data_IF_336300566252
#
_entry.id   IF_336300566252
#
_cell.length_a   1.000
_cell.length_b   1.000
_cell.length_c   1.000
_cell.angle_alpha   90.00
_cell.angle_beta   90.00
_cell.angle_gamma   90.00
#
_symmetry.space_group_name_H-M   'P 1'
#
loop_
_entity.id
_entity.type
_entity.pdbx_description
1 polymer ?
#
# COMPACT_ATOMS: atom_id res chain seq x y z
N UNK A 1 10.38 34.84 -15.62
CA UNK A 1 9.20 34.89 -15.07
C UNK A 1 8.63 34.53 -13.41
N UNK A 2 9.51 33.17 -12.85
CA UNK A 2 9.49 32.71 -11.22
C UNK A 2 10.49 34.43 -10.98
N UNK A 3 11.36 34.70 -11.47
CA UNK A 3 12.41 35.72 -11.22
C UNK A 3 12.58 36.85 -10.88
N UNK A 4 11.16 37.19 -11.93
CA UNK A 4 10.82 38.48 -11.61
C UNK A 4 10.27 39.03 -10.38
N UNK A 5 9.24 38.00 -10.13
CA UNK A 5 8.10 37.73 -9.23
C UNK A 5 8.99 38.31 -7.38
N UNK A 6 9.57 37.21 -7.59
CA UNK A 6 10.88 37.76 -6.63
C UNK A 6 11.25 39.26 -6.07
N UNK A 7 11.71 39.56 -7.08
CA UNK A 7 11.90 40.75 -6.75
C UNK A 7 11.14 42.18 -6.59
N UNK A 8 9.32 41.89 -6.89
CA UNK A 8 9.00 42.56 -6.81
C UNK A 8 8.09 42.41 -5.34
N UNK A 9 8.32 41.14 -4.85
CA UNK A 9 7.84 40.72 -3.63
C UNK A 9 8.12 41.65 -2.62
N UNK A 10 7.18 42.30 -1.32
CA UNK A 10 7.62 43.26 -0.30
C UNK A 10 7.91 42.51 0.81
N UNK A 11 9.14 42.92 1.63
CA UNK A 11 9.35 42.36 2.66
C UNK A 11 8.92 41.37 3.77
N UNK A 12 7.35 41.92 3.61
CA UNK A 12 6.52 41.00 4.74
C UNK A 12 5.93 39.67 3.74
N UNK A 13 6.17 39.51 2.42
CA UNK A 13 5.89 38.65 1.94
C UNK A 13 6.90 37.43 1.59
N UNK A 14 8.04 38.07 1.41
CA UNK A 14 9.45 37.54 1.44
C UNK A 14 9.30 36.60 3.16
N UNK A 15 9.00 37.58 4.15
CA UNK A 15 9.33 36.64 5.22
C UNK A 15 8.16 35.23 5.71
N UNK A 16 7.03 35.21 5.05
CA UNK A 16 6.09 34.04 5.02
C UNK A 16 6.74 32.68 4.00
N UNK A 17 8.01 33.38 3.23
CA UNK A 17 9.00 32.03 2.74
C UNK A 17 10.32 31.72 3.41
N UNK A 18 10.21 32.30 4.08
CA UNK A 18 11.50 32.17 5.28
C UNK A 18 11.19 31.37 6.44
N UNK A 19 9.92 31.20 7.14
CA UNK A 19 9.30 30.59 8.22
C UNK A 19 9.37 29.29 7.38
N UNK A 20 8.82 29.24 6.21
CA UNK A 20 9.22 27.63 5.61
C UNK A 20 10.14 27.27 5.57
N UNK A 21 11.04 27.79 5.02
CA UNK A 21 12.18 27.06 5.24
C UNK A 21 13.14 26.92 6.51
N UNK A 22 13.05 27.63 7.88
CA UNK A 22 13.42 27.04 8.90
C UNK A 22 12.04 25.96 9.52
N UNK A 23 11.16 25.94 9.43
CA UNK A 23 9.89 24.62 9.09
C UNK A 23 10.68 23.42 9.24
N UNK A 24 10.65 23.80 7.81
CA UNK A 24 11.83 22.46 6.56
C UNK A 24 13.16 21.38 7.75
N UNK A 25 14.08 23.19 8.13
CA UNK A 25 15.41 22.58 8.69
C UNK A 25 14.42 22.02 9.98
N UNK A 26 13.71 22.31 10.83
CA UNK A 26 13.12 21.73 12.05
C UNK A 26 12.96 20.34 11.93
N UNK A 27 12.03 20.18 10.21
CA UNK A 27 11.36 19.02 10.42
C UNK A 27 12.51 17.80 9.81
N UNK A 28 13.54 17.93 9.19
CA UNK A 28 14.92 17.46 9.47
C UNK A 28 15.23 16.51 10.49
N UNK A 29 15.25 17.40 11.58
CA UNK A 29 15.54 17.08 12.74
C UNK A 29 14.55 15.95 13.40
N UNK A 30 13.81 16.30 12.98
CA UNK A 30 12.51 15.51 13.79
C UNK A 30 12.69 13.73 13.31
N UNK A 31 12.88 13.29 14.53
CA UNK A 31 12.78 11.78 14.24
C UNK A 31 11.66 11.38 14.64
N UNK A 32 10.25 11.15 14.24
CA UNK A 32 9.02 10.72 14.34
C UNK A 32 9.05 9.63 15.51
N UNK A 33 8.10 9.95 16.96
CA UNK A 33 8.65 8.14 17.72
C UNK A 33 7.87 7.18 17.17
N UNK A 34 8.90 6.10 16.94
CA UNK A 34 8.52 4.55 16.41
C UNK A 34 7.80 4.37 16.92
N UNK A 35 6.03 4.19 17.21
CA UNK A 35 5.14 3.44 17.50
C UNK A 35 4.02 3.07 16.53
N UNK A 36 4.62 1.82 15.91
CA UNK A 36 3.52 1.34 14.86
C UNK A 36 3.23 1.39 13.64
N UNK A 37 4.47 1.61 12.69
CA UNK A 37 4.36 1.61 11.11
C UNK A 37 5.82 1.53 10.59
N UNK A 38 7.06 1.61 11.07
CA UNK A 38 7.82 1.19 10.17
C UNK A 38 8.07 -0.15 9.14
N UNK A 39 7.84 0.43 7.93
CA UNK A 39 8.01 -0.20 6.69
C UNK A 39 9.45 -0.56 7.22
N UNK A 40 9.40 -1.98 7.33
CA UNK A 40 10.48 -2.83 7.75
C UNK A 40 10.76 -3.17 6.04
N UNK A 41 12.17 -2.98 6.08
CA UNK A 41 12.93 -3.06 4.50
C UNK A 41 12.96 -4.62 4.28
N UNK A 42 12.04 -4.94 3.45
CA UNK A 42 11.74 -5.91 2.78
C UNK A 42 13.26 -6.71 2.34
N UNK A 43 13.75 -7.26 2.60
CA UNK A 43 14.96 -8.26 2.68
C UNK A 43 15.11 -8.73 1.10
N UNK A 44 16.00 -8.45 0.21
CA UNK A 44 16.18 -8.99 -0.66
C UNK A 44 15.47 -10.30 -1.18
N UNK A 45 14.37 -10.44 -2.34
CA UNK A 45 13.98 -11.72 -2.47
C UNK A 45 15.29 -12.18 -2.85
N UNK A 46 15.42 -13.77 -2.25
CA UNK A 46 16.64 -14.91 -2.80
C UNK A 46 16.58 -15.49 -4.49
N UNK A 47 16.64 -15.52 -5.46
CA UNK A 47 16.23 -16.14 -5.97
C UNK A 47 15.99 -17.21 -6.20
N UNK A 48 16.78 -17.94 -5.36
CA UNK A 48 16.62 -19.90 -4.95
C UNK A 48 16.11 -20.13 -3.75
N UNK A 49 14.94 -19.01 -2.84
CA UNK A 49 14.13 -19.41 -2.21
C UNK A 49 12.74 -19.97 -2.50
N UNK A 50 12.01 -21.04 -1.80
CA UNK A 50 10.94 -21.33 -2.25
C UNK A 50 9.88 -20.12 -1.91
N UNK A 51 9.04 -20.20 -3.22
CA UNK A 51 7.64 -19.27 -2.64
C UNK A 51 6.89 -19.27 -1.70
N UNK A 52 6.93 -18.22 -0.77
CA UNK A 52 6.26 -18.84 0.34
C UNK A 52 4.78 -19.41 0.07
N UNK A 53 4.46 -20.02 1.10
CA UNK A 53 3.36 -20.88 0.54
C UNK A 53 2.29 -19.85 0.46
N UNK A 54 0.77 -19.56 -0.42
CA UNK A 54 -0.05 -18.77 -0.91
C UNK A 54 -1.08 -18.55 0.32
N UNK A 55 -1.38 -17.43 1.34
CA UNK A 55 -2.62 -18.16 2.17
C UNK A 55 -3.50 -17.91 1.67
N UNK A 56 -4.42 -18.38 2.53
CA UNK A 56 -6.21 -18.95 2.38
C UNK A 56 -6.66 -18.23 1.31
N UNK A 57 -6.77 -16.52 1.45
CA UNK A 57 -7.53 -15.33 1.23
C UNK A 57 -6.60 -15.36 -0.27
N UNK A 58 -5.52 -15.61 -0.66
CA UNK A 58 -4.75 -15.52 -2.03
C UNK A 58 -5.14 -16.37 -2.98
N UNK A 59 -5.39 -17.37 -2.60
CA UNK A 59 -5.72 -19.00 -3.31
C UNK A 59 -7.36 -18.50 -3.39
N UNK A 60 -8.22 -17.90 -2.60
CA UNK A 60 -9.45 -17.51 -2.92
C UNK A 60 -9.24 -16.48 -4.22
N UNK A 61 -8.89 -15.47 -3.59
CA UNK A 61 -8.39 -14.36 -4.84
C UNK A 61 -7.97 -14.99 -6.24
N UNK A 62 -6.62 -16.16 -6.40
CA UNK A 62 -6.83 -16.75 -7.59
C UNK A 62 -8.04 -17.22 -8.33
N UNK A 63 -8.21 -17.74 -7.65
CA UNK A 63 -9.83 -18.21 -8.20
C UNK A 63 -10.58 -17.16 -8.57
N UNK A 64 -11.13 -15.97 -7.65
CA UNK A 64 -12.10 -15.63 -8.35
C UNK A 64 -11.64 -13.80 -9.00
N UNK A 65 -10.42 -13.66 -9.24
CA UNK A 65 -10.16 -12.38 -9.75
C UNK A 65 -10.17 -12.52 -11.42
N UNK A 66 -9.98 -13.71 -11.74
CA UNK A 66 -10.37 -13.88 -12.93
C UNK A 66 -11.64 -13.80 -13.47
N UNK A 67 -12.63 -14.15 -12.60
CA UNK A 67 -14.01 -14.07 -12.57
C UNK A 67 -14.75 -12.52 -12.29
N UNK A 68 -13.64 -11.98 -11.29
CA UNK A 68 -14.15 -10.63 -11.33
C UNK A 68 -13.88 -9.35 -12.52
N UNK A 69 -12.32 -9.94 -12.97
CA UNK A 69 -11.78 -9.24 -14.15
C UNK A 69 -12.54 -9.48 -15.37
N UNK A 70 -13.21 -10.57 -15.06
CA UNK A 70 -14.29 -10.79 -16.63
C UNK A 70 -15.35 -10.01 -16.32
N UNK A 71 -15.88 -10.08 -15.37
CA UNK A 71 -17.22 -9.01 -15.32
C UNK A 71 -16.97 -8.15 -14.96
N UNK A 72 -15.94 -7.31 -14.56
CA UNK A 72 -15.31 -5.88 -14.33
C UNK A 72 -14.48 -5.48 -15.26
N UNK A 73 -14.62 -5.58 -16.42
CA UNK A 73 -13.01 -5.63 -16.92
C UNK A 73 -13.01 -4.10 -17.29
N UNK A 74 -13.83 -2.76 -16.89
CA UNK A 74 -13.26 -1.67 -16.44
C UNK A 74 -12.70 -1.11 -15.12
N UNK A 75 -13.49 -1.91 -14.06
CA UNK A 75 -12.65 -1.76 -12.85
C UNK A 75 -10.39 -2.13 -12.75
N UNK A 76 -10.34 -1.12 -12.68
CA UNK A 76 -8.81 -1.31 -11.94
C UNK A 76 -8.59 -1.80 -11.16
N UNK A 77 -7.01 -2.52 -11.43
CA UNK A 77 -6.51 -3.58 -10.47
C UNK A 77 -7.19 -3.44 -9.03
N UNK A 78 -7.03 -2.35 -8.45
CA UNK A 78 -7.02 -1.62 -6.74
C UNK A 78 -8.62 -2.10 -6.88
N UNK A 79 -9.57 -1.62 -7.49
CA UNK A 79 -10.91 -1.87 -7.38
C UNK A 79 -11.32 -3.02 -7.07
N UNK A 80 -11.14 -3.60 -7.92
CA UNK A 80 -10.90 -5.07 -8.76
C UNK A 80 -10.56 -5.60 -6.92
N UNK A 81 -9.44 -5.28 -6.30
CA UNK A 81 -8.84 -6.46 -5.18
C UNK A 81 -9.35 -5.68 -4.15
N UNK A 82 -10.21 -4.70 -3.98
CA UNK A 82 -11.40 -4.27 -2.79
C UNK A 82 -12.63 -5.09 -2.59
N UNK A 83 -13.10 -5.04 -4.18
CA UNK A 83 -14.43 -6.06 -4.35
C UNK A 83 -14.28 -7.62 -4.05
N UNK A 84 -12.96 -8.12 -4.12
CA UNK A 84 -12.49 -9.33 -3.82
C UNK A 84 -12.44 -9.62 -2.44
N UNK A 85 -11.80 -8.28 -1.46
CA UNK A 85 -11.64 -8.53 -0.52
C UNK A 85 -13.05 -8.48 0.59
N UNK A 86 -14.04 -7.57 -0.21
CA UNK A 86 -15.06 -7.44 0.46
C UNK A 86 -16.31 -8.37 0.49
N UNK A 87 -15.67 -9.63 -0.68
CA UNK A 87 -16.34 -11.20 -1.17
C UNK A 87 -16.25 -11.60 0.16
N UNK A 88 -14.76 -12.05 0.21
CA UNK A 88 -14.52 -12.76 1.32
C UNK A 88 -14.37 -12.64 2.69
N UNK A 89 -14.68 -11.12 2.99
CA UNK A 89 -15.76 -10.90 4.47
C UNK A 89 -16.69 -11.61 4.08
N UNK A 90 -17.60 -11.96 3.30
CA UNK A 90 -19.03 -12.19 3.08
C UNK A 90 -19.38 -13.48 2.74
N UNK A 91 -17.67 -14.30 2.41
CA UNK A 91 -17.64 -15.80 2.17
C UNK A 91 -18.15 -16.68 3.66
N UNK A 92 -19.11 -17.61 3.52
CA UNK A 92 -19.02 -18.47 4.50
C UNK A 92 -18.36 -19.21 5.30
N UNK A 93 -17.89 -19.55 6.57
CA UNK A 93 -16.94 -19.79 7.19
C UNK A 93 -16.44 -21.17 6.73
N UNK A 94 -17.26 -22.12 5.86
CA UNK A 94 -17.29 -23.45 5.45
C UNK A 94 -16.09 -23.22 4.47
N UNK A 95 -16.37 -22.09 3.57
CA UNK A 95 -15.48 -21.88 2.36
C UNK A 95 -14.42 -21.36 2.85
N UNK A 96 -13.81 -21.06 4.03
CA UNK A 96 -12.97 -20.54 4.28
C UNK A 96 -12.17 -21.19 5.10
N UNK A 97 -12.69 -22.08 5.85
CA UNK A 97 -12.16 -22.85 6.29
C UNK A 97 -11.15 -24.04 5.29
N UNK A 98 -12.00 -24.43 4.01
CA UNK A 98 -11.99 -25.33 2.91
C UNK A 98 -10.32 -24.39 2.46
N UNK A 99 -10.27 -22.92 2.14
CA UNK A 99 -9.45 -22.62 1.79
C UNK A 99 -7.97 -22.44 2.55
N UNK A 100 -8.46 -22.32 4.04
CA UNK A 100 -7.29 -22.31 4.94
C UNK A 100 -6.81 -23.71 5.08
N UNK A 101 -7.41 -24.92 5.21
CA UNK A 101 -6.90 -26.74 4.67
C UNK A 101 -6.24 -26.32 3.51
N UNK A 102 -6.64 -26.06 2.43
CA UNK A 102 -5.98 -26.01 1.33
C UNK A 102 -4.11 -24.75 1.77
N UNK A 103 -4.32 -24.17 2.62
CA UNK A 103 -3.22 -22.67 2.51
C UNK A 103 -2.22 -23.93 3.26
N UNK A 104 -2.74 -24.50 4.37
CA UNK A 104 -1.98 -25.64 5.30
C UNK A 104 -1.14 -26.71 4.80
N UNK A 105 -1.89 -27.51 3.06
CA UNK A 105 -1.27 -28.33 2.94
C UNK A 105 -0.32 -27.71 1.47
N UNK A 106 -0.48 -26.50 0.88
CA UNK A 106 0.48 -25.61 -0.13
C UNK A 106 1.72 -25.11 0.95
N UNK A 107 2.12 -25.51 2.22
CA UNK A 107 2.34 -25.11 3.19
C UNK A 107 4.08 -25.80 3.82
N UNK A 108 3.51 -27.19 3.60
CA UNK A 108 4.08 -28.37 3.85
C UNK A 108 5.20 -28.36 2.44
#
# INVERSE_FOLDING_TARGET
KCAERWKQMNEPEKKCFADTDEKDKEMASYAPPTEAGGRRKKKKKDLNAQKRPLSAFFLFCADEHFNVTAQYPQYSVGEAAKALGERWNKVPAELKVQYEAKEALDKT
#
